data_IF_751862011518
#
_entry.id   IF_751862011518
#
_cell.length_a   1.000
_cell.length_b   1.000
_cell.length_c   1.000
_cell.angle_alpha   90.00
_cell.angle_beta   90.00
_cell.angle_gamma   90.00
#
_symmetry.space_group_name_H-M   'P 1'
#
loop_
_entity.id
_entity.type
_entity.pdbx_description
1 polymer ?
#
# COMPACT_ATOMS: atom_id res chain seq x y z
N UNK A 1 9.96 -9.71 8.63
CA UNK A 1 10.05 -8.31 8.85
C UNK A 1 9.19 -7.66 7.28
N UNK A 2 8.85 -6.84 6.96
CA UNK A 2 7.86 -6.22 5.74
C UNK A 2 8.91 -4.73 5.37
N UNK A 3 9.93 -5.00 4.54
CA UNK A 3 10.36 -4.02 3.82
C UNK A 3 9.11 -2.81 3.21
N UNK A 4 9.72 -1.25 3.34
CA UNK A 4 9.12 -0.17 3.43
C UNK A 4 8.29 -0.04 2.18
N UNK A 5 8.99 -0.89 0.76
CA UNK A 5 8.37 -1.25 -0.40
C UNK A 5 7.24 -1.77 -0.42
N UNK A 6 7.29 -3.12 0.44
CA UNK A 6 6.19 -4.37 0.13
C UNK A 6 5.19 -3.91 1.15
N UNK A 7 5.20 -2.71 2.33
CA UNK A 7 3.85 -2.12 2.58
C UNK A 7 3.77 -0.92 1.73
N UNK A 8 4.33 -0.07 1.33
CA UNK A 8 3.95 0.43 -0.04
C UNK A 8 3.05 0.24 -1.12
N UNK A 9 3.58 -1.07 -1.57
CA UNK A 9 2.63 -1.97 -2.42
C UNK A 9 1.16 -2.83 -2.20
N UNK A 10 1.48 -2.82 -1.00
CA UNK A 10 0.21 -3.18 0.08
C UNK A 10 -0.79 -2.21 0.16
N UNK A 11 -0.11 -1.37 0.59
CA UNK A 11 -1.55 -0.15 0.56
C UNK A 11 -1.99 0.30 -0.16
N UNK A 12 -1.28 0.31 -1.11
CA UNK A 12 -1.69 1.12 -2.94
C UNK A 12 -1.98 -0.10 -3.83
N UNK A 13 -2.13 -1.34 -3.69
CA UNK A 13 -3.05 -2.45 -4.05
C UNK A 13 -4.32 -2.30 -3.32
N UNK A 14 -4.84 -1.81 -1.66
CA UNK A 14 -5.73 -1.81 -1.36
C UNK A 14 -6.31 -0.68 -1.79
N UNK A 15 -5.81 0.65 -1.89
CA UNK A 15 -6.49 1.42 -2.34
C UNK A 15 -7.01 1.50 -3.50
N UNK A 16 -6.39 0.38 -4.46
CA UNK A 16 -6.86 0.02 -6.18
C UNK A 16 -7.76 -0.51 -5.73
N UNK A 17 -8.12 -1.58 -5.20
CA UNK A 17 -8.79 -2.72 -4.92
C UNK A 17 -10.12 -2.22 -4.38
N UNK A 18 -10.08 -0.79 -3.82
CA UNK A 18 -11.38 0.10 -2.93
C UNK A 18 -11.45 -0.34 -1.73
N UNK A 19 -10.49 -0.39 -1.00
CA UNK A 19 -10.22 -1.03 0.66
C UNK A 19 -10.60 -1.97 1.04
N UNK A 20 -10.68 -3.34 -0.49
CA UNK A 20 -10.48 -4.79 -0.27
C UNK A 20 -9.71 -5.55 0.42
N UNK A 21 -9.50 -5.36 1.91
CA UNK A 21 -8.44 -6.23 2.43
C UNK A 21 -8.25 -7.84 1.95
N UNK A 22 -9.31 -8.76 1.90
CA UNK A 22 -9.52 -9.90 1.62
C UNK A 22 -8.40 -10.08 0.30
N UNK A 23 -8.93 -9.19 -0.74
CA UNK A 23 -8.60 -9.40 -1.57
C UNK A 23 -6.85 -8.87 -2.31
N UNK A 24 -6.91 -7.92 -1.43
CA UNK A 24 -5.33 -7.39 -1.38
C UNK A 24 -4.35 -8.47 -0.29
N UNK A 25 -4.95 -9.15 0.36
CA UNK A 25 -4.09 -10.27 1.19
C UNK A 25 -3.83 -11.09 0.00
N UNK A 26 -5.16 -11.82 -0.58
CA UNK A 26 -5.25 -12.73 -2.11
C UNK A 26 -4.65 -12.73 -2.99
N UNK A 27 -3.93 -11.67 -3.34
CA UNK A 27 -3.67 -11.43 -4.68
C UNK A 27 -1.97 -10.81 -4.29
N UNK A 28 -1.73 -11.00 -2.89
CA UNK A 28 -0.21 -10.74 -2.61
C UNK A 28 0.21 -11.64 -1.91
N UNK A 29 -0.70 -12.23 -0.74
CA UNK A 29 -0.13 -13.78 -0.60
C UNK A 29 0.69 -13.28 0.86
N UNK A 30 0.46 -11.63 1.47
CA UNK A 30 0.72 -11.33 2.50
C UNK A 30 0.10 -9.94 2.25
N UNK A 31 0.34 -8.82 3.34
CA UNK A 31 0.38 -9.25 4.60
C UNK A 31 -0.88 -9.63 5.36
N UNK A 32 -1.19 -9.40 6.90
CA UNK A 32 -2.46 -10.12 7.65
C UNK A 32 -2.97 -8.93 7.49
N UNK A 33 -4.49 -8.92 7.79
CA UNK A 33 -5.80 -8.32 7.73
C UNK A 33 -4.97 -6.75 9.42
N UNK A 34 -4.33 -7.01 9.60
CA UNK A 34 -4.13 -5.77 11.53
C UNK A 34 -3.12 -4.99 10.88
N UNK A 35 -1.65 -5.69 9.71
CA UNK A 35 -0.65 -5.35 9.79
C UNK A 35 -1.12 -4.13 8.25
N UNK A 36 -2.11 -4.57 7.15
CA UNK A 36 -2.60 -3.57 6.43
C UNK A 36 -2.92 -2.61 7.26
N UNK A 37 -4.17 -2.41 8.21
CA UNK A 37 -4.86 -1.49 8.49
C UNK A 37 -3.78 -0.70 9.62
N UNK A 38 -2.54 -1.42 9.77
CA UNK A 38 -1.53 -0.03 11.06
C UNK A 38 -0.49 0.54 9.77
N UNK A 39 -0.65 -0.01 8.34
CA UNK A 39 0.33 0.34 7.03
C UNK A 39 -0.54 1.69 6.53
N UNK A 40 -1.72 1.40 6.37
CA UNK A 40 -2.63 2.23 5.92
C UNK A 40 -2.89 3.53 6.97
N UNK A 41 -2.89 2.99 8.00
CA UNK A 41 -2.78 4.40 8.89
C UNK A 41 -1.54 4.73 9.40
N UNK A 42 -0.04 4.40 9.04
CA UNK A 42 0.97 5.08 8.94
C UNK A 42 1.14 5.83 7.37
N UNK A 43 0.39 5.47 6.57
CA UNK A 43 0.42 6.05 5.07
C UNK A 43 -0.62 7.33 5.30
N UNK A 44 -1.67 7.49 5.94
CA UNK A 44 -2.65 8.08 5.51
C UNK A 44 -1.63 9.27 6.96
N UNK A 45 -1.37 9.00 8.20
CA UNK A 45 -0.43 10.14 8.70
C UNK A 45 0.58 10.52 8.28
N UNK A 46 1.40 9.96 7.13
CA UNK A 46 2.51 10.07 6.43
C UNK A 46 1.88 11.31 5.30
N UNK A 47 0.82 10.84 4.72
CA UNK A 47 0.61 11.97 3.27
C UNK A 47 -0.35 13.32 4.10
N UNK A 48 -0.43 13.01 5.69
CA UNK A 48 -1.22 14.77 6.28
C UNK A 48 0.11 15.64 6.23
N UNK A 49 1.29 15.12 5.67
CA UNK A 49 2.15 16.26 5.20
C UNK A 49 1.65 16.65 3.65
N UNK A 50 1.10 17.89 3.72
CA UNK A 50 0.19 18.43 2.46
C UNK A 50 1.19 18.02 0.81
N UNK A 51 2.07 17.67 0.91
CA UNK A 51 2.85 17.85 -0.21
C UNK A 51 2.88 16.58 -1.02
N UNK A 52 2.67 15.34 -0.61
CA UNK A 52 2.30 13.98 -1.58
C UNK A 52 1.16 13.79 -1.88
N UNK A 53 -0.03 14.31 -1.68
CA UNK A 53 -0.72 14.11 -2.82
C UNK A 53 -0.63 14.66 -4.22
N UNK A 54 0.31 15.65 -4.51
CA UNK A 54 0.72 15.88 -5.68
C UNK A 54 1.74 14.59 -6.96
N UNK A 55 2.21 13.36 -5.63
CA UNK A 55 2.82 12.69 -6.37
C UNK A 55 2.20 11.63 -6.17
N UNK A 56 0.98 11.90 -7.42
CA UNK A 56 0.27 10.78 -8.25
C UNK A 56 1.61 10.57 -9.25
N UNK A 57 2.19 9.30 -9.70
CA UNK A 57 3.11 8.83 -10.65
C UNK A 57 2.27 7.94 -10.77
N UNK A 58 1.66 8.29 -11.78
CA UNK A 58 1.08 7.24 -12.71
C UNK A 58 1.83 6.33 -13.02
N UNK A 59 1.90 4.98 -12.49
CA UNK A 59 2.64 4.18 -12.65
C UNK A 59 3.83 3.65 -13.73
N UNK A 60 4.46 3.61 -13.26
CA UNK A 60 5.59 2.93 -14.15
C UNK A 60 6.52 2.04 -13.13
N UNK A 61 6.34 0.89 -14.63
CA UNK A 61 6.82 -0.85 -14.32
C UNK A 61 8.10 -0.94 -14.26
N UNK A 62 8.38 -2.30 -13.73
CA UNK A 62 9.31 -2.97 -13.44
C UNK A 62 9.69 -3.32 -12.46
N UNK A 63 9.81 -4.05 -12.05
CA UNK A 63 10.55 -5.26 -12.16
C UNK A 63 10.34 -6.70 -11.30
N UNK A 64 10.55 -7.66 -12.26
CA UNK A 64 10.46 -9.22 -12.38
C UNK A 64 11.94 -9.93 -11.70
N UNK A 65 11.83 -10.32 -10.94
CA UNK A 65 13.07 -10.86 -10.57
C UNK A 65 12.33 -11.98 -8.88
#
# INVERSE_FOLDING_TARGET
MYSCEDRLRAVRLYLKLGKRIGLTIRQLGYPTKNALKRWHHEYDQRLDLPAFYVLQPRYSQAHKE
#
